data_IF_515980700179
#
_entry.id   IF_515980700179
#
_cell.length_a   1.000
_cell.length_b   1.000
_cell.length_c   1.000
_cell.angle_alpha   90.00
_cell.angle_beta   90.00
_cell.angle_gamma   90.00
#
_symmetry.space_group_name_H-M   'P 1'
#
loop_
_entity.id
_entity.type
_entity.pdbx_description
1 polymer ?
#
# COMPACT_ATOMS: atom_id res chain seq x y z
N UNK A 1 -25.83 -11.48 44.89
CA UNK A 1 -25.40 -12.65 44.62
C UNK A 1 -25.43 -12.72 43.26
N UNK A 2 -24.27 -12.37 42.41
CA UNK A 2 -24.44 -12.80 41.05
C UNK A 2 -22.77 -12.60 40.57
N UNK A 3 -21.85 -13.14 40.86
CA UNK A 3 -20.34 -13.29 40.51
C UNK A 3 -20.50 -13.86 39.28
N UNK A 4 -21.11 -13.11 37.97
CA UNK A 4 -20.55 -13.24 36.96
C UNK A 4 -19.00 -13.42 37.02
N UNK A 5 -18.39 -14.58 36.74
CA UNK A 5 -17.46 -15.05 36.17
C UNK A 5 -16.71 -14.44 34.90
N UNK A 6 -16.32 -13.02 34.93
CA UNK A 6 -15.56 -12.24 33.86
C UNK A 6 -14.79 -13.51 32.85
N UNK A 7 -14.87 -12.94 31.87
CA UNK A 7 -14.20 -14.09 30.73
C UNK A 7 -12.79 -13.65 30.60
N UNK A 8 -12.48 -12.35 31.08
CA UNK A 8 -11.17 -11.72 30.74
C UNK A 8 -10.42 -11.58 32.20
N UNK A 9 -9.40 -11.91 33.00
CA UNK A 9 -9.12 -11.99 34.19
C UNK A 9 -7.99 -10.62 34.24
N UNK A 10 -7.24 -10.35 32.56
CA UNK A 10 -6.43 -8.95 33.29
C UNK A 10 -7.40 -7.71 32.70
N UNK A 11 -8.94 -7.62 32.37
CA UNK A 11 -9.47 -6.41 31.98
C UNK A 11 -9.37 -5.06 32.54
N UNK A 12 -8.63 -5.00 33.70
CA UNK A 12 -8.30 -3.43 34.57
C UNK A 12 -8.37 -2.79 33.13
N UNK A 13 -8.77 -1.24 34.05
CA UNK A 13 -9.06 0.14 33.00
C UNK A 13 -7.34 0.75 32.28
N UNK A 14 -6.48 -0.07 32.32
CA UNK A 14 -5.32 0.39 32.29
C UNK A 14 -4.24 -0.90 31.83
N UNK A 15 -4.82 -1.96 31.04
CA UNK A 15 -4.05 -2.52 30.39
C UNK A 15 -3.95 -2.19 28.89
N UNK A 16 -2.38 -1.44 28.50
CA UNK A 16 -2.35 -0.98 26.95
C UNK A 16 -2.69 -1.94 25.79
N UNK A 17 -2.15 -3.46 26.05
CA UNK A 17 -2.48 -4.29 25.13
C UNK A 17 -3.91 -4.89 24.97
N UNK A 18 -4.59 -4.90 25.76
CA UNK A 18 -6.07 -5.11 26.15
C UNK A 18 -7.20 -4.49 26.11
N UNK A 19 -7.88 -3.56 25.08
CA UNK A 19 -8.95 -2.12 25.12
C UNK A 19 -10.49 -3.15 25.63
N UNK A 20 -11.09 -2.58 26.06
CA UNK A 20 -12.67 -2.72 25.68
C UNK A 20 -12.97 -1.61 25.01
N UNK A 21 -14.40 -1.93 24.07
CA UNK A 21 -14.70 -1.18 23.01
C UNK A 21 -16.40 -1.50 23.34
N UNK A 22 -17.14 -0.65 22.44
CA UNK A 22 -18.60 -0.35 22.65
C UNK A 22 -18.98 -0.20 20.93
N UNK A 23 -20.00 0.04 20.76
CA UNK A 23 -20.68 0.84 19.51
C UNK A 23 -20.27 2.01 19.26
N UNK A 24 -20.58 2.26 20.34
CA UNK A 24 -20.18 4.34 21.16
C UNK A 24 -18.79 4.25 20.67
N UNK A 25 -17.74 3.67 20.92
CA UNK A 25 -16.24 4.15 20.53
C UNK A 25 -15.49 3.27 19.73
N UNK A 26 -16.31 1.99 19.45
CA UNK A 26 -15.89 1.56 18.19
C UNK A 26 -15.04 2.49 17.05
N UNK A 27 -15.33 3.45 16.76
CA UNK A 27 -14.53 3.85 15.63
C UNK A 27 -13.39 4.34 15.98
N UNK A 28 -13.38 5.14 17.50
CA UNK A 28 -12.08 5.20 17.83
C UNK A 28 -11.30 4.05 17.99
N UNK A 29 -11.86 3.83 18.86
CA UNK A 29 -10.96 2.36 19.42
C UNK A 29 -10.38 1.04 18.58
N UNK A 30 -11.10 1.35 17.63
CA UNK A 30 -10.80 0.35 16.53
C UNK A 30 -10.05 0.74 15.17
N UNK A 31 -10.62 1.31 14.73
CA UNK A 31 -10.51 2.36 13.09
C UNK A 31 -9.13 3.21 13.20
N UNK A 32 -9.38 4.50 13.71
CA UNK A 32 -8.38 5.34 14.04
C UNK A 32 -7.77 4.70 14.81
N UNK A 33 -7.72 3.84 15.99
CA UNK A 33 -6.39 3.52 16.31
C UNK A 33 -5.57 2.45 15.50
N UNK A 34 -6.45 1.93 14.38
CA UNK A 34 -5.47 1.26 13.34
C UNK A 34 -4.37 1.72 12.83
N UNK A 35 -4.57 3.05 12.48
CA UNK A 35 -3.20 4.06 11.73
C UNK A 35 -1.73 4.09 12.32
N UNK A 36 -2.22 3.45 13.71
CA UNK A 36 -0.47 3.43 14.45
C UNK A 36 -0.41 2.87 15.11
N UNK A 37 -1.53 1.40 15.36
CA UNK A 37 -0.90 -0.23 15.52
C UNK A 37 -1.86 -1.32 15.26
N UNK A 38 -1.88 -2.16 14.67
CA UNK A 38 -2.86 -2.96 14.03
C UNK A 38 -3.95 -3.29 15.42
N UNK A 39 -4.85 -3.69 15.10
CA UNK A 39 -6.18 -3.45 16.10
C UNK A 39 -6.27 -5.03 15.95
N UNK A 40 -6.57 -5.98 16.75
CA UNK A 40 -6.97 -7.26 16.49
C UNK A 40 -8.28 -7.47 17.11
N UNK A 41 -9.89 -7.24 17.02
CA UNK A 41 -10.80 -6.95 17.23
C UNK A 41 -11.71 -8.46 17.76
N UNK A 42 -11.76 -9.06 18.99
CA UNK A 42 -12.28 -9.96 19.21
C UNK A 42 -14.08 -9.90 19.49
N UNK A 43 -14.74 -10.69 19.07
CA UNK A 43 -15.97 -10.52 19.22
C UNK A 43 -16.48 -11.66 19.94
N UNK A 44 -17.19 -11.58 21.49
CA UNK A 44 -17.30 -12.36 22.11
C UNK A 44 -18.59 -12.33 22.82
N UNK A 45 -18.97 -12.81 23.75
CA UNK A 45 -19.97 -12.86 24.62
C UNK A 45 -19.89 -13.74 26.00
N UNK A 46 -20.61 -13.28 26.95
CA UNK A 46 -20.33 -13.98 28.71
C UNK A 46 -20.95 -15.69 28.16
N UNK A 47 -21.67 -15.59 27.56
CA UNK A 47 -22.57 -16.88 27.23
C UNK A 47 -21.84 -17.70 26.13
N UNK A 48 -21.02 -17.45 25.69
CA UNK A 48 -20.17 -17.90 24.34
C UNK A 48 -19.15 -18.88 25.38
N UNK A 49 -19.27 -20.47 25.76
CA UNK A 49 -18.34 -21.04 26.00
C UNK A 49 -17.01 -21.55 25.41
N UNK A 50 -16.93 -21.24 24.04
CA UNK A 50 -15.85 -21.75 23.18
C UNK A 50 -15.09 -19.74 23.89
N UNK A 51 -15.48 -18.67 23.22
CA UNK A 51 -15.07 -17.83 23.73
C UNK A 51 -13.97 -17.67 24.75
N UNK A 52 -14.55 -18.30 25.85
CA UNK A 52 -14.04 -18.38 27.36
C UNK A 52 -12.53 -19.12 27.42
N UNK A 53 -12.22 -20.03 26.21
CA UNK A 53 -11.46 -21.15 25.76
C UNK A 53 -10.34 -20.13 25.29
N UNK A 54 -10.82 -19.45 24.28
CA UNK A 54 -9.76 -18.52 23.69
C UNK A 54 -9.00 -17.43 24.40
N UNK A 55 -10.49 -16.76 25.36
CA UNK A 55 -9.41 -15.72 26.44
C UNK A 55 -8.72 -15.99 26.99
N UNK A 56 -8.02 -16.63 27.48
CA UNK A 56 -7.00 -16.64 28.30
C UNK A 56 -5.58 -16.60 26.76
N UNK A 57 -6.09 -17.55 26.03
CA UNK A 57 -4.80 -17.45 24.89
C UNK A 57 -4.15 -15.66 24.19
N UNK A 58 -5.60 -14.97 23.98
CA UNK A 58 -5.75 -14.03 23.55
C UNK A 58 -5.04 -13.23 24.47
N UNK A 59 -5.35 -13.03 25.73
CA UNK A 59 -4.41 -12.48 26.61
C UNK A 59 -2.67 -12.62 26.77
N UNK A 60 -2.56 -13.89 26.95
CA UNK A 60 -1.52 -14.37 26.30
C UNK A 60 -0.28 -13.68 25.10
N UNK A 61 -1.27 -13.76 24.03
CA UNK A 61 -0.51 -13.22 22.76
C UNK A 61 -0.68 -11.40 22.66
N UNK A 62 -1.36 -10.90 23.25
CA UNK A 62 -1.54 -9.26 23.73
C UNK A 62 -0.27 -8.95 24.36
N UNK A 63 -0.10 -9.91 25.55
CA UNK A 63 1.59 -9.66 26.43
C UNK A 63 2.26 -9.79 25.11
N UNK A 64 2.44 -11.20 24.38
CA UNK A 64 3.58 -11.86 23.45
C UNK A 64 4.18 -10.23 22.39
N UNK A 65 2.97 -10.22 21.86
CA UNK A 65 2.92 -8.90 21.07
C UNK A 65 3.12 -7.48 21.43
N UNK A 66 2.91 -7.38 22.73
CA UNK A 66 2.83 -5.73 23.29
C UNK A 66 3.51 -5.08 22.34
N UNK A 67 2.75 -3.44 22.49
CA UNK A 67 3.70 -2.65 21.54
C UNK A 67 3.93 -2.90 20.08
N UNK A 68 3.19 -4.12 19.53
CA UNK A 68 2.86 -4.69 18.00
C UNK A 68 1.64 -4.60 17.49
N UNK A 69 0.60 -5.45 18.25
CA UNK A 69 -0.83 -5.16 18.35
C UNK A 69 -1.47 -4.93 19.49
N UNK A 70 -2.87 -4.50 19.39
CA UNK A 70 -3.71 -4.10 20.36
C UNK A 70 -4.99 -5.31 20.22
N UNK A 71 -5.61 -5.85 21.48
CA UNK A 71 -6.66 -6.20 21.28
C UNK A 71 -7.85 -5.88 21.79
N UNK A 72 -8.76 -5.53 20.51
CA UNK A 72 -10.08 -5.09 21.53
C UNK A 72 -11.16 -5.93 21.45
N UNK A 73 -11.35 -5.92 22.78
CA UNK A 73 -12.31 -6.95 23.08
C UNK A 73 -14.33 -6.23 22.64
N UNK A 74 -14.73 -6.82 21.92
CA UNK A 74 -15.71 -6.44 21.51
C UNK A 74 -16.88 -7.07 21.83
N UNK A 75 -17.90 -7.15 23.47
CA UNK A 75 -18.99 -7.72 23.89
C UNK A 75 -20.01 -7.55 22.37
N UNK A 76 -20.85 -8.68 21.97
CA UNK A 76 -21.61 -8.42 20.81
C UNK A 76 -22.53 -8.29 21.72
N UNK A 77 -22.87 -7.96 23.00
CA UNK A 77 -24.32 -7.86 23.60
C UNK A 77 -23.94 -6.08 23.43
N UNK A 78 -22.76 -5.58 23.30
CA UNK A 78 -22.68 -4.25 23.49
C UNK A 78 -21.80 -3.41 22.48
N UNK A 79 -21.70 -4.37 21.44
CA UNK A 79 -21.08 -3.98 19.99
C UNK A 79 -21.91 -4.69 18.72
N UNK A 80 -23.40 -4.70 18.65
CA UNK A 80 -23.84 -5.30 18.06
C UNK A 80 -23.80 -4.54 16.38
N UNK A 81 -23.65 -3.22 16.73
CA UNK A 81 -23.58 -2.56 15.11
C UNK A 81 -22.31 -2.96 14.49
N UNK A 82 -21.40 -2.89 15.19
CA UNK A 82 -19.52 -3.23 14.92
C UNK A 82 -19.92 -4.44 14.08
N UNK A 83 -20.60 -5.66 15.01
CA UNK A 83 -20.26 -6.85 14.86
C UNK A 83 -21.45 -6.81 13.39
N UNK A 84 -22.29 -6.68 13.44
CA UNK A 84 -23.06 -6.47 11.36
C UNK A 84 -22.21 -6.07 10.99
N UNK A 85 -21.54 -4.93 11.22
CA UNK A 85 -20.55 -4.25 9.98
C UNK A 85 -19.52 -4.99 9.56
N UNK A 86 -18.88 -5.75 10.60
CA UNK A 86 -18.05 -6.95 10.35
C UNK A 86 -18.02 -8.45 9.62
N UNK A 87 -19.51 -8.20 9.38
CA UNK A 87 -20.22 -9.49 8.84
C UNK A 87 -19.93 -10.67 10.08
N UNK A 88 -20.05 -10.84 11.22
CA UNK A 88 -19.91 -11.46 12.17
C UNK A 88 -21.13 -12.67 12.35
N UNK A 89 -21.22 -13.66 12.49
CA UNK A 89 -21.96 -14.79 11.26
C UNK A 89 -22.26 -15.65 12.81
N UNK A 90 -20.87 -15.69 13.63
CA UNK A 90 -21.00 -16.51 14.86
C UNK A 90 -19.61 -16.26 15.86
N UNK A 91 -20.00 -16.49 16.84
CA UNK A 91 -18.88 -15.78 17.91
C UNK A 91 -18.02 -17.48 18.42
N UNK A 92 -16.72 -17.48 18.99
CA UNK A 92 -15.65 -16.20 18.87
C UNK A 92 -15.53 -15.93 17.57
N UNK A 93 -15.30 -14.67 17.39
CA UNK A 93 -14.76 -14.18 15.99
C UNK A 93 -13.92 -12.94 15.82
N UNK A 94 -12.78 -12.92 15.27
CA UNK A 94 -11.71 -12.51 15.18
C UNK A 94 -11.33 -11.39 13.59
N UNK A 95 -10.79 -10.54 14.00
CA UNK A 95 -11.08 -9.55 12.99
C UNK A 95 -9.55 -8.67 13.02
N UNK A 96 -8.59 -8.76 12.06
CA UNK A 96 -7.60 -7.78 12.18
C UNK A 96 -7.53 -6.56 11.30
N UNK A 97 -7.58 -5.36 12.08
CA UNK A 97 -7.43 -3.81 11.48
C UNK A 97 -6.53 -3.15 11.20
N UNK A 98 -5.91 -2.77 10.15
CA UNK A 98 -4.97 -2.13 9.99
C UNK A 98 -4.96 -0.94 8.84
N UNK A 99 -4.76 -0.03 9.53
CA UNK A 99 -5.06 1.48 8.85
C UNK A 99 -6.21 1.47 8.31
N UNK A 100 -7.80 1.11 8.91
CA UNK A 100 -8.75 1.50 9.07
C UNK A 100 -9.18 0.30 8.07
N UNK A 101 -8.73 -0.61 7.89
CA UNK A 101 -9.37 -1.65 6.80
C UNK A 101 -8.97 -2.97 7.62
N UNK A 102 -10.36 -3.82 7.31
CA UNK A 102 -9.83 -5.32 7.48
C UNK A 102 -9.13 -5.98 6.69
N UNK A 103 -8.08 -6.39 7.62
CA UNK A 103 -7.04 -7.26 6.49
C UNK A 103 -7.07 -8.94 6.82
N UNK A 104 -7.65 -9.29 7.69
CA UNK A 104 -8.39 -10.71 7.57
C UNK A 104 -9.07 -10.97 8.94
N UNK A 105 -9.61 -11.85 8.96
CA UNK A 105 -10.77 -12.75 10.03
C UNK A 105 -10.34 -14.16 10.11
N UNK A 106 -11.02 -14.29 11.09
CA UNK A 106 -11.03 -15.75 11.70
C UNK A 106 -11.89 -16.11 12.34
N UNK A 107 -13.42 -16.86 12.11
CA UNK A 107 -14.47 -17.29 12.76
C UNK A 107 -14.33 -18.57 13.52
N UNK A 108 -14.88 -18.55 14.64
CA UNK A 108 -15.10 -19.96 15.61
C UNK A 108 -13.37 -20.10 16.45
N UNK A 109 -13.52 -21.20 17.04
CA UNK A 109 -13.04 -21.86 17.40
C UNK A 109 -11.42 -21.99 17.20
N UNK A 110 -10.45 -21.54 17.38
CA UNK A 110 -9.06 -21.91 16.81
C UNK A 110 -8.18 -22.13 17.34
N UNK A 111 -7.15 -22.96 16.54
CA UNK A 111 -5.66 -23.46 18.15
C UNK A 111 -5.05 -21.93 18.19
N UNK A 112 -3.74 -22.03 19.34
CA UNK A 112 -3.06 -21.03 19.59
C UNK A 112 -2.13 -20.81 18.48
N UNK A 113 -2.07 -22.03 17.73
CA UNK A 113 -0.73 -21.64 16.72
C UNK A 113 -1.39 -20.78 15.22
N UNK A 114 -2.72 -21.01 15.60
CA UNK A 114 -2.96 -20.32 14.22
C UNK A 114 -3.26 -18.89 14.64
N UNK A 115 -3.99 -18.72 15.91
CA UNK A 115 -3.92 -17.12 16.67
C UNK A 115 -2.89 -16.46 16.28
N UNK A 116 -1.75 -17.74 16.89
CA UNK A 116 -0.33 -16.68 16.65
C UNK A 116 0.21 -16.64 14.94
N UNK A 117 0.11 -17.23 14.25
CA UNK A 117 0.15 -16.81 12.93
C UNK A 117 -0.30 -15.68 12.26
N UNK A 118 -1.88 -15.61 12.84
CA UNK A 118 -2.59 -14.58 12.64
C UNK A 118 -2.38 -13.21 12.97
N UNK A 119 -1.91 -13.08 14.27
CA UNK A 119 -1.10 -12.19 14.96
C UNK A 119 0.29 -11.42 14.39
N UNK A 120 1.04 -12.53 13.61
CA UNK A 120 2.20 -12.24 13.42
C UNK A 120 1.84 -11.11 11.75
N UNK A 121 0.86 -12.26 10.95
CA UNK A 121 -0.26 -11.38 9.56
C UNK A 121 -0.27 -10.03 10.04
N UNK A 122 -0.77 -9.69 11.69
CA UNK A 122 -1.42 -8.57 11.77
C UNK A 122 0.13 -6.83 12.01
N UNK A 123 1.12 -8.14 12.36
CA UNK A 123 2.37 -7.25 12.59
C UNK A 123 3.34 -6.68 11.18
N UNK A 124 2.92 -7.83 9.99
CA UNK A 124 3.08 -7.77 8.63
C UNK A 124 2.77 -7.36 8.17
N UNK A 125 1.22 -7.18 7.76
CA UNK A 125 0.68 -6.24 7.63
C UNK A 125 0.70 -4.52 7.69
N UNK A 126 1.32 -4.05 9.02
CA UNK A 126 1.41 -2.90 9.49
C UNK A 126 3.12 -2.21 9.21
N UNK A 127 4.03 -3.51 9.03
CA UNK A 127 5.48 -3.10 8.87
C UNK A 127 5.27 -2.66 7.45
N UNK A 128 4.54 -3.94 6.20
CA UNK A 128 4.42 -3.38 5.06
C UNK A 128 3.63 -1.85 4.68
N UNK A 129 2.96 -1.36 5.34
CA UNK A 129 2.45 -0.55 4.86
C UNK A 129 3.26 0.91 5.67
N UNK A 130 4.07 0.80 6.72
CA UNK A 130 5.10 1.71 7.42
C UNK A 130 6.16 2.09 6.02
N UNK A 131 6.69 0.66 5.45
CA UNK A 131 7.47 0.68 4.39
C UNK A 131 7.09 1.42 3.15
N UNK A 132 5.65 1.19 2.73
CA UNK A 132 5.08 1.43 1.41
C UNK A 132 5.20 3.45 1.80
N UNK A 133 5.01 3.62 2.77
CA UNK A 133 5.03 4.72 3.08
C UNK A 133 6.03 6.15 2.95
N UNK A 134 7.74 5.59 3.26
CA UNK A 134 8.42 5.63 3.46
C UNK A 134 9.97 5.59 2.33
N UNK A 135 9.31 4.74 1.08
CA UNK A 135 9.71 4.21 0.15
C UNK A 135 10.67 5.49 -0.69
N UNK A 136 10.23 6.36 -1.14
CA UNK A 136 10.69 8.01 -1.22
C UNK A 136 11.25 8.90 -0.56
N UNK A 137 11.34 8.80 0.72
CA UNK A 137 11.30 9.26 1.53
C UNK A 137 12.98 8.84 2.60
N UNK A 138 12.88 7.60 2.57
CA UNK A 138 13.84 6.79 3.37
C UNK A 138 13.95 5.04 2.77
N UNK A 139 14.36 4.98 1.73
CA UNK A 139 14.48 3.72 0.80
C UNK A 139 14.99 2.59 1.61
N UNK A 140 16.07 3.12 2.23
CA UNK A 140 16.91 1.69 2.91
C UNK A 140 16.02 1.17 4.26
N UNK A 141 15.33 2.60 4.53
CA UNK A 141 14.54 1.66 5.93
C UNK A 141 13.30 0.65 4.83
N UNK A 142 12.86 0.99 4.39
CA UNK A 142 11.73 0.25 3.29
C UNK A 142 12.44 -0.92 2.98
N UNK A 143 13.32 -0.74 2.39
CA UNK A 143 14.18 -1.97 1.48
C UNK A 143 14.37 -3.34 2.51
N UNK A 144 15.30 -2.72 3.88
CA UNK A 144 15.33 -4.08 4.91
C UNK A 144 13.76 -4.16 5.67
N UNK A 145 12.89 -3.72 5.58
CA UNK A 145 11.76 -4.69 5.80
C UNK A 145 11.18 -5.31 4.81
N UNK A 146 11.44 -4.64 3.60
CA UNK A 146 10.63 -6.28 2.14
C UNK A 146 11.52 -7.18 2.23
N UNK A 147 12.70 -6.97 2.46
CA UNK A 147 13.85 -7.93 2.63
C UNK A 147 13.51 -9.09 3.59
N UNK A 148 13.52 -8.40 4.91
CA UNK A 148 13.14 -9.25 6.10
C UNK A 148 11.38 -9.92 5.47
N UNK A 149 10.65 -9.29 4.70
CA UNK A 149 9.70 -9.87 4.79
C UNK A 149 9.46 -11.41 3.97
N UNK A 150 10.69 -11.20 2.34
CA UNK A 150 10.81 -11.89 1.63
C UNK A 150 11.93 -13.21 2.14
N UNK A 151 12.64 -13.34 3.25
CA UNK A 151 13.59 -13.99 4.31
C UNK A 151 12.02 -15.15 4.63
N UNK A 152 11.17 -14.45 5.07
CA UNK A 152 9.87 -15.50 5.42
C UNK A 152 9.38 -16.00 4.47
N UNK A 153 8.86 -15.14 3.75
CA UNK A 153 7.83 -15.89 2.57
C UNK A 153 8.52 -14.83 1.35
N UNK A 154 9.17 -15.36 0.35
CA UNK A 154 9.94 -15.56 -0.41
C UNK A 154 8.51 -15.19 -2.05
N UNK A 155 7.65 -15.57 -1.68
CA UNK A 155 6.67 -16.29 -2.93
C UNK A 155 5.84 -14.58 -2.61
N UNK A 156 5.99 -13.65 -1.45
CA UNK A 156 5.40 -12.63 -0.89
C UNK A 156 5.21 -11.55 -2.22
N UNK A 157 4.14 -11.67 -2.60
CA UNK A 157 4.04 -10.61 -4.28
C UNK A 157 4.16 -9.11 -3.70
N UNK A 158 3.63 -8.50 -2.77
CA UNK A 158 3.38 -7.24 -2.43
C UNK A 158 4.84 -6.52 -1.95
N UNK A 159 5.52 -7.41 -1.07
CA UNK A 159 7.06 -7.43 -0.74
C UNK A 159 7.76 -7.76 -1.94
N UNK A 160 8.05 -8.02 -3.04
CA UNK A 160 8.62 -8.06 -4.26
C UNK A 160 8.39 -6.60 -5.18
N UNK A 161 6.96 -6.49 -5.14
CA UNK A 161 7.14 -4.91 -5.84
C UNK A 161 7.46 -3.77 -5.04
N UNK A 162 7.28 -3.77 -3.64
CA UNK A 162 7.64 -2.52 -2.40
C UNK A 162 8.91 -2.76 -2.72
N UNK A 163 9.83 -3.86 -2.87
CA UNK A 163 11.16 -3.63 -3.17
C UNK A 163 11.84 -3.33 -4.40
N UNK A 164 10.73 -3.56 -5.40
CA UNK A 164 11.50 -2.99 -6.88
C UNK A 164 10.98 -1.56 -6.47
N UNK A 165 10.11 -0.87 -6.06
CA UNK A 165 9.90 0.62 -5.88
C UNK A 165 10.36 1.40 -5.37
N UNK A 166 11.12 0.70 -4.19
CA UNK A 166 12.11 1.36 -2.91
C UNK A 166 13.70 1.16 -3.54
N UNK A 167 13.69 0.09 -4.68
CA UNK A 167 15.15 -0.17 -5.09
C UNK A 167 15.21 1.16 -6.02
N UNK A 168 14.13 1.19 -6.86
CA UNK A 168 14.59 2.49 -7.73
C UNK A 168 14.23 3.74 -7.27
N UNK A 169 13.62 4.21 -6.23
CA UNK A 169 13.56 5.06 -5.18
C UNK A 169 15.15 5.34 -5.04
N UNK A 170 15.77 4.17 -4.40
CA UNK A 170 17.04 4.12 -4.00
C UNK A 170 18.10 4.57 -5.29
N UNK A 171 17.30 4.09 -6.49
CA UNK A 171 18.63 4.75 -7.80
C UNK A 171 19.13 3.69 -8.33
N UNK A 172 18.73 2.58 -7.57
CA UNK A 172 18.97 1.16 -7.75
C UNK A 172 17.99 0.33 -9.05
N UNK A 173 18.65 1.22 -9.75
CA UNK A 173 17.57 0.78 -11.34
C UNK A 173 17.30 -0.79 -12.12
N UNK A 174 18.73 -1.00 -11.25
CA UNK A 174 19.33 -2.41 -11.93
C UNK A 174 18.54 -3.28 -11.25
N UNK A 175 18.75 -3.45 -10.03
CA UNK A 175 17.49 -3.80 -9.09
C UNK A 175 16.79 -4.07 -9.46
N UNK A 176 15.50 -3.04 -9.25
CA UNK A 176 14.06 -2.54 -10.03
C UNK A 176 13.88 -3.30 -10.91
N UNK A 177 14.59 -3.23 -12.18
CA UNK A 177 14.35 -3.58 -13.66
C UNK A 177 13.99 -5.55 -13.36
N UNK A 178 15.65 -5.72 -12.54
CA UNK A 178 15.43 -7.51 -12.56
C UNK A 178 14.57 -7.77 -11.60
N UNK A 179 14.10 -7.17 -10.62
CA UNK A 179 12.31 -7.43 -9.90
C UNK A 179 11.18 -7.76 -10.80
N UNK A 180 11.36 -6.45 -11.75
CA UNK A 180 10.12 -6.33 -12.67
C UNK A 180 10.46 -7.36 -13.84
N UNK A 181 11.07 -7.89 -14.39
CA UNK A 181 11.39 -9.08 -15.25
C UNK A 181 10.63 -10.73 -14.53
N UNK A 182 10.95 -10.59 -13.46
CA UNK A 182 10.98 -11.84 -12.75
C UNK A 182 9.55 -11.72 -12.79
N UNK A 183 8.76 -10.78 -11.86
CA UNK A 183 6.92 -10.31 -11.77
C UNK A 183 6.55 -10.63 -13.46
N UNK A 184 7.11 -10.20 -14.90
CA UNK A 184 6.46 -10.34 -15.83
C UNK A 184 6.63 -11.71 -16.36
N UNK A 185 7.89 -12.62 -15.99
CA UNK A 185 7.66 -14.00 -16.45
C UNK A 185 6.98 -15.15 -16.12
N UNK A 186 5.85 -14.28 -14.80
CA UNK A 186 4.45 -15.15 -13.98
C UNK A 186 3.42 -14.63 -15.14
N UNK A 187 3.36 -13.76 -15.81
CA UNK A 187 2.27 -13.30 -16.68
C UNK A 187 1.22 -12.32 -16.09
N UNK A 188 1.07 -12.61 -15.19
CA UNK A 188 -0.24 -11.38 -14.68
C UNK A 188 0.48 -10.43 -13.68
N UNK A 189 0.48 -9.42 -13.92
CA UNK A 189 1.15 -8.18 -13.72
C UNK A 189 0.12 -7.18 -12.58
N UNK A 190 0.38 -7.20 -11.30
CA UNK A 190 -0.16 -5.96 -10.28
C UNK A 190 -0.34 -5.03 -11.06
N UNK A 191 -1.41 -4.33 -10.69
CA UNK A 191 -1.35 -2.61 -10.76
C UNK A 191 -0.32 -1.96 -10.39
N UNK A 192 0.37 -2.08 -9.13
CA UNK A 192 1.48 -2.01 -8.49
C UNK A 192 2.54 -2.16 -9.12
N UNK A 193 2.69 -3.33 -9.88
CA UNK A 193 3.91 -3.82 -10.85
C UNK A 193 3.72 -2.72 -12.29
N UNK A 194 2.87 -2.93 -12.78
CA UNK A 194 2.63 -1.45 -13.62
C UNK A 194 2.75 -0.60 -13.52
N UNK A 195 2.81 0.42 -12.55
CA UNK A 195 2.96 1.36 -12.05
C UNK A 195 4.76 1.50 -11.81
N UNK A 196 5.41 0.42 -10.98
CA UNK A 196 6.85 0.11 -11.24
C UNK A 196 7.66 0.13 -12.51
N UNK A 197 6.98 -0.89 -13.46
CA UNK A 197 7.16 -0.58 -15.24
C UNK A 197 7.34 0.82 -15.62
N UNK A 198 6.27 1.81 -15.46
CA UNK A 198 6.14 2.73 -15.82
C UNK A 198 6.89 3.75 -15.42
N UNK A 199 7.45 3.59 -14.16
CA UNK A 199 8.42 4.43 -13.69
C UNK A 199 9.82 4.46 -14.02
N UNK A 200 10.18 2.78 -14.17
CA UNK A 200 11.25 2.26 -15.14
C UNK A 200 11.34 2.60 -16.36
N UNK A 201 10.39 3.10 -17.16
CA UNK A 201 10.37 2.95 -18.45
C UNK A 201 10.95 4.50 -18.50
N UNK A 202 9.98 5.32 -17.40
CA UNK A 202 10.80 7.24 -17.59
C UNK A 202 12.27 7.15 -16.98
N UNK A 203 12.35 6.11 -16.09
CA UNK A 203 13.76 6.34 -15.84
C UNK A 203 14.80 5.95 -16.74
N UNK A 204 14.78 4.91 -17.41
CA UNK A 204 15.45 4.23 -18.48
C UNK A 204 15.45 5.34 -19.72
N UNK A 205 14.62 6.33 -19.95
CA UNK A 205 14.38 6.76 -21.03
C UNK A 205 14.72 8.53 -20.71
N UNK A 206 15.66 8.47 -19.67
CA UNK A 206 16.12 9.77 -19.39
C UNK A 206 17.28 9.95 -19.88
N UNK A 207 17.53 10.70 -21.32
CA UNK A 207 18.56 11.32 -22.32
C UNK A 207 19.86 11.65 -21.54
N UNK A 208 20.87 11.05 -22.15
CA UNK A 208 22.57 11.66 -21.18
C UNK A 208 22.28 13.30 -21.67
N UNK A 209 22.89 14.06 -21.01
CA UNK A 209 23.15 15.11 -21.04
C UNK A 209 22.90 16.30 -20.05
N UNK A 210 23.00 17.42 -19.99
CA UNK A 210 22.06 18.41 -19.25
C UNK A 210 20.56 19.14 -19.67
N UNK A 211 19.90 19.06 -19.08
CA UNK A 211 18.71 19.61 -19.41
C UNK A 211 18.71 21.21 -19.34
N UNK A 212 19.60 21.98 -19.36
CA UNK A 212 19.55 23.27 -19.67
C UNK A 212 20.44 23.16 -20.87
N UNK A 213 21.08 22.39 -21.58
CA UNK A 213 21.76 22.32 -22.45
C UNK A 213 20.44 21.85 -23.78
N UNK A 214 20.02 20.63 -23.16
CA UNK A 214 19.17 19.87 -24.36
C UNK A 214 17.86 21.32 -24.79
N UNK A 215 17.33 22.00 -23.42
CA UNK A 215 16.57 23.34 -23.64
C UNK A 215 16.99 24.52 -24.45
N UNK A 216 18.24 24.42 -24.43
CA UNK A 216 19.11 25.50 -25.14
C UNK A 216 19.20 24.99 -26.21
N UNK A 217 19.22 23.85 -27.22
CA UNK A 217 19.65 23.32 -28.49
C UNK A 217 17.93 23.02 -28.71
N UNK A 218 16.92 23.01 -28.19
CA UNK A 218 15.65 22.90 -28.22
C UNK A 218 15.06 24.47 -28.56
N UNK A 219 15.39 25.52 -27.95
CA UNK A 219 15.91 26.80 -28.24
C UNK A 219 15.95 27.37 -29.68
N UNK A 220 16.88 26.77 -29.91
CA UNK A 220 17.96 26.86 -31.26
C UNK A 220 16.84 25.83 -32.71
N UNK A 221 16.48 24.97 -32.32
CA UNK A 221 15.50 24.07 -33.14
C UNK A 221 13.81 23.81 -32.82
N UNK A 222 13.19 24.99 -32.74
CA UNK A 222 11.74 24.79 -32.35
C UNK A 222 11.00 23.60 -32.90
N UNK A 223 11.17 23.01 -33.94
CA UNK A 223 10.65 21.85 -34.87
C UNK A 223 11.12 20.47 -34.73
N UNK A 224 12.41 20.04 -33.74
CA UNK A 224 12.72 18.87 -33.88
C UNK A 224 11.94 18.25 -32.84
N UNK A 225 11.16 17.18 -33.41
CA UNK A 225 10.32 16.49 -32.29
C UNK A 225 10.99 15.45 -31.34
N UNK A 226 12.13 15.07 -32.05
CA UNK A 226 12.78 13.88 -31.45
C UNK A 226 13.21 14.55 -30.44
N UNK A 227 14.27 15.89 -30.11
CA UNK A 227 14.70 16.66 -29.26
C UNK A 227 13.98 17.30 -27.85
N UNK A 228 12.18 17.28 -28.85
CA UNK A 228 11.26 17.57 -27.72
C UNK A 228 11.09 16.25 -26.73
N UNK A 229 10.72 15.59 -27.51
CA UNK A 229 10.76 13.84 -26.71
C UNK A 229 11.51 13.78 -25.80
N UNK A 230 12.83 14.19 -26.28
CA UNK A 230 14.09 14.03 -25.07
C UNK A 230 14.38 15.13 -23.88
N UNK A 231 13.47 16.17 -23.97
CA UNK A 231 13.55 17.23 -23.46
C UNK A 231 12.56 16.70 -22.02
N UNK A 232 11.05 16.72 -23.10
CA UNK A 232 10.28 15.91 -22.41
C UNK A 232 10.40 14.74 -21.29
N UNK A 233 10.98 14.03 -21.51
CA UNK A 233 11.58 13.08 -20.57
C UNK A 233 12.62 13.08 -19.88
N UNK A 234 13.38 14.32 -19.84
CA UNK A 234 13.96 14.85 -18.44
C UNK A 234 13.10 15.71 -17.53
N UNK A 235 12.59 16.26 -18.13
CA UNK A 235 11.20 17.10 -17.21
C UNK A 235 10.72 16.19 -16.85
N UNK A 236 9.95 15.42 -16.89
CA UNK A 236 9.30 14.44 -16.39
C UNK A 236 9.92 13.51 -15.25
N UNK A 237 11.35 13.03 -15.04
CA UNK A 237 12.15 12.53 -14.67
C UNK A 237 12.47 13.42 -13.70
N UNK A 238 12.46 14.84 -13.86
CA UNK A 238 12.64 15.91 -13.08
C UNK A 238 11.70 16.36 -12.19
N UNK A 239 10.56 15.60 -11.87
CA UNK A 239 8.82 15.84 -11.95
C UNK A 239 8.28 16.91 -12.23
N UNK A 240 9.18 17.80 -13.16
CA UNK A 240 7.89 18.67 -14.45
C UNK A 240 7.09 18.39 -15.24
N UNK A 241 6.26 17.47 -14.24
CA UNK A 241 5.39 16.71 -15.37
C UNK A 241 4.29 17.54 -16.04
N UNK A 242 4.23 18.97 -15.52
CA UNK A 242 3.28 19.87 -16.80
C UNK A 242 3.92 20.43 -17.70
N UNK A 243 5.30 20.35 -17.93
CA UNK A 243 6.02 20.88 -18.75
C UNK A 243 6.15 19.60 -19.84
N UNK A 244 6.80 18.88 -19.35
CA UNK A 244 7.03 17.34 -20.00
C UNK A 244 5.48 16.96 -21.24
N UNK A 245 4.33 17.25 -20.84
CA UNK A 245 3.20 16.42 -21.01
C UNK A 245 2.78 18.00 -22.09
N UNK A 246 3.33 18.99 -21.72
CA UNK A 246 2.88 20.43 -23.10
C UNK A 246 3.64 19.69 -23.99
N UNK A 247 5.15 19.39 -24.53
CA UNK A 247 6.01 19.27 -25.20
C UNK A 247 5.76 17.94 -25.90
N UNK A 248 4.93 16.95 -24.91
CA UNK A 248 4.53 15.92 -25.48
C UNK A 248 3.44 15.54 -26.59
N UNK A 249 2.65 16.60 -26.09
CA UNK A 249 1.25 16.64 -27.04
C UNK A 249 1.25 17.61 -27.84
N UNK A 250 2.64 18.87 -28.17
CA UNK A 250 2.90 19.31 -29.37
C UNK A 250 3.36 18.51 -29.99
N UNK A 251 3.94 17.32 -29.98
CA UNK A 251 4.83 16.53 -30.52
C UNK A 251 3.56 15.48 -31.28
N UNK A 252 2.95 14.91 -30.38
CA UNK A 252 1.70 14.10 -30.83
C UNK A 252 0.27 15.17 -31.80
N UNK A 253 0.59 16.43 -31.93
CA UNK A 253 -0.45 17.14 -32.57
C UNK A 253 0.79 17.23 -34.13
N UNK A 254 1.51 17.57 -33.99
CA UNK A 254 2.50 18.00 -35.09
C UNK A 254 3.11 16.92 -36.31
N UNK A 255 2.76 15.49 -35.48
CA UNK A 255 3.66 14.54 -35.90
C UNK A 255 3.23 13.39 -36.14
N UNK A 256 3.76 12.25 -37.31
CA UNK A 256 2.40 11.02 -37.51
C UNK A 256 3.87 10.06 -37.21
N UNK A 257 3.62 8.81 -37.04
CA UNK A 257 4.23 7.49 -37.33
C UNK A 257 4.77 7.52 -35.73
N UNK A 258 6.99 7.10 -35.53
CA UNK A 258 7.01 6.45 -34.16
C UNK A 258 7.58 8.03 -33.39
N UNK A 259 7.51 9.51 -33.81
CA UNK A 259 7.82 10.26 -32.74
C UNK A 259 6.04 10.49 -32.61
N UNK A 260 4.58 10.59 -32.71
CA UNK A 260 4.11 10.87 -32.27
C UNK A 260 3.35 9.83 -31.08
N UNK A 261 4.12 8.10 -31.63
CA UNK A 261 3.96 6.70 -30.93
C UNK A 261 4.70 6.97 -29.66
N UNK A 262 6.07 7.74 -29.83
CA UNK A 262 6.52 7.89 -28.43
C UNK A 262 6.05 8.77 -27.83
N UNK A 263 5.52 9.98 -28.11
CA UNK A 263 5.46 11.17 -27.27
C UNK A 263 3.78 10.77 -26.66
N UNK A 264 2.88 9.95 -27.47
CA UNK A 264 2.07 9.38 -26.44
C UNK A 264 2.14 8.43 -25.73
N UNK A 265 3.30 7.31 -25.84
CA UNK A 265 3.69 6.32 -24.73
C UNK A 265 4.11 7.36 -23.46
N UNK A 266 5.04 8.34 -23.59
CA UNK A 266 5.49 8.95 -22.43
C UNK A 266 4.36 9.79 -21.76
N UNK A 267 3.71 10.45 -22.23
CA UNK A 267 2.26 11.12 -21.90
C UNK A 267 1.51 10.13 -20.71
N UNK A 268 1.31 8.55 -21.26
CA UNK A 268 1.00 7.64 -20.59
C UNK A 268 1.58 7.15 -19.47
N UNK A 269 2.67 7.44 -19.62
CA UNK A 269 3.69 6.89 -18.29
C UNK A 269 3.60 7.91 -17.46
N UNK A 270 3.27 9.40 -17.81
CA UNK A 270 3.56 10.46 -16.90
C UNK A 270 2.04 10.02 -16.17
N UNK A 271 1.10 10.25 -16.72
CA UNK A 271 -0.44 10.02 -16.03
C UNK A 271 -0.36 8.22 -14.71
N UNK A 272 0.93 7.64 -15.76
CA UNK A 272 0.62 6.18 -14.31
C UNK A 272 1.01 6.66 -13.20
N UNK A 273 2.19 7.69 -13.29
CA UNK A 273 3.27 8.25 -12.28
C UNK A 273 2.48 9.50 -10.81
N UNK A 274 1.54 10.17 -12.16
CA UNK A 274 0.87 11.17 -11.10
C UNK A 274 -0.47 10.39 -10.35
N UNK A 275 -0.40 11.07 -9.03
CA UNK A 275 -1.53 10.79 -8.18
C UNK A 275 -3.09 10.71 -9.11
N UNK A 276 -3.74 9.15 -8.68
CA UNK A 276 -5.38 9.31 -9.43
C UNK A 276 -5.89 10.75 -9.17
N UNK A 277 -6.01 11.28 -8.61
CA UNK A 277 -6.60 12.62 -7.96
C UNK A 277 -6.20 13.66 -9.09
N UNK A 278 -4.74 13.80 -9.68
CA UNK A 278 -4.49 14.87 -10.00
C UNK A 278 -4.89 15.39 -11.11
N UNK A 279 -5.64 16.56 -11.58
CA UNK A 279 -6.09 17.53 -12.13
C UNK A 279 -5.23 17.42 -13.67
N UNK A 280 -3.99 17.17 -13.69
CA UNK A 280 -3.38 17.34 -14.73
C UNK A 280 -3.80 16.28 -15.57
N UNK A 281 -3.98 14.92 -15.02
CA UNK A 281 -3.90 13.63 -15.63
C UNK A 281 -5.48 13.88 -16.14
N UNK A 282 -6.44 14.61 -15.88
CA UNK A 282 -7.70 14.85 -16.49
C UNK A 282 -7.92 15.50 -17.59
N UNK A 283 -7.11 16.24 -17.04
CA UNK A 283 -7.14 17.87 -18.44
C UNK A 283 -6.51 17.20 -19.99
N UNK A 284 -5.17 16.66 -19.37
CA UNK A 284 -4.34 16.06 -20.36
C UNK A 284 -4.70 14.92 -21.67
N UNK A 285 -5.42 13.59 -20.45
CA UNK A 285 -5.92 12.96 -21.33
C UNK A 285 -7.34 13.45 -22.18
N UNK A 286 -7.93 14.49 -21.54
CA UNK A 286 -9.32 15.07 -23.09
C UNK A 286 -8.21 15.68 -24.14
N UNK A 287 -6.90 16.44 -23.92
CA UNK A 287 -5.99 16.91 -24.54
C UNK A 287 -5.84 15.86 -25.77
N UNK A 288 -5.40 14.30 -25.05
CA UNK A 288 -4.58 13.70 -26.05
C UNK A 288 -5.47 12.71 -27.00
N UNK A 289 -6.40 12.90 -26.54
CA UNK A 289 -8.06 12.02 -26.96
C UNK A 289 -8.18 12.83 -28.29
N UNK A 290 -8.18 14.07 -27.73
CA UNK A 290 -8.66 15.22 -29.21
C UNK A 290 -7.50 14.97 -30.01
N UNK A 291 -6.34 14.86 -30.04
CA UNK A 291 -4.97 14.94 -30.68
C UNK A 291 -5.40 13.82 -31.60
N UNK A 292 -5.65 12.80 -31.01
CA UNK A 292 -5.76 11.15 -31.67
C UNK A 292 -6.94 11.28 -32.49
N UNK A 293 -7.72 11.75 -33.04
CA UNK A 293 -9.10 11.87 -33.92
C UNK A 293 -9.21 13.04 -34.04
#
# INVERSE_FOLDING_TARGET
>A
MASSGAIWQNGGMNNPTLIETTDATFELDVLERSRTVPVVVDFWADWCQPCRMLAPILEKLAEEFAGSVIVAKANTDDCQQAASEFGVSGIPALFGVVDGTIVDGLQGAVSEEVLRVFFRRMVSAAEFRTAMQIEDTDPAAALATYDKMLEDDPENLPAKIGRGRASLAAGDVATATQILEELEARGFLEPEAEQLKSRLSLAASVPAGDLQELEKQLAADPSNSPLKIEVARKQAAAGSFQAALDLALEVVEATHGDDRDQARLLMIDIFRTLPDDSPLTGEYRRKLASALY
#
